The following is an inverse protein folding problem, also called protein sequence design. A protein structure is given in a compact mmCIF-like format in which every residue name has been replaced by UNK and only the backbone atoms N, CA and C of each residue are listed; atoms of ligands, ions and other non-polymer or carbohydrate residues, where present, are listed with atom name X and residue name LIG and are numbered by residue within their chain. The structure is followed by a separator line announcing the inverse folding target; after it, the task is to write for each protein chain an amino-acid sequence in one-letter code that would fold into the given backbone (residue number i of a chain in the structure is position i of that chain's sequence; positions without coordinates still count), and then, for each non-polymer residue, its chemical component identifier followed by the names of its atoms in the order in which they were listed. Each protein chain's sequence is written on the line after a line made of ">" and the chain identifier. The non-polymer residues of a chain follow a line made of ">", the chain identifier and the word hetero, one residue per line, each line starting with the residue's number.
data_IF_827170799124
#
_entry.id   IF_827170799124
#
_cell.length_a   1.000
_cell.length_b   1.000
_cell.length_c   1.000
_cell.angle_alpha   90.00
_cell.angle_beta   90.00
_cell.angle_gamma   90.00
#
_symmetry.space_group_name_H-M   'P 1'
#
loop_
_entity.id
_entity.type
_entity.pdbx_description
1 polymer ?
#
# COMPACT_ATOMS: atom_id res chain seq x y z
N UNK A 1 -14.81 4.69 19.94
CA UNK A 1 -14.89 3.58 19.57
C UNK A 1 -14.88 3.66 18.12
N UNK A 2 -13.74 3.80 17.25
CA UNK A 2 -14.20 3.98 15.66
C UNK A 2 -13.96 2.71 14.63
N UNK A 3 -14.97 2.57 13.89
CA UNK A 3 -14.88 1.42 12.63
C UNK A 3 -13.86 1.16 11.91
N UNK A 4 -12.89 2.16 11.79
CA UNK A 4 -11.31 2.30 11.44
C UNK A 4 -10.78 1.24 11.98
N UNK A 5 -10.67 1.24 13.02
CA UNK A 5 -9.52 0.66 13.81
C UNK A 5 -9.73 -0.78 13.62
N UNK A 6 -10.97 -1.05 13.86
CA UNK A 6 -11.55 -2.84 13.90
C UNK A 6 -11.85 -3.25 12.38
N UNK A 7 -11.58 -2.25 11.27
CA UNK A 7 -11.27 -2.98 10.31
C UNK A 7 -9.52 -3.50 9.63
N UNK A 8 -9.02 -2.17 10.11
CA UNK A 8 -7.86 -2.19 9.76
C UNK A 8 -7.09 -3.64 10.31
N UNK A 9 -7.74 -4.30 11.61
CA UNK A 9 -7.40 -5.66 12.34
C UNK A 9 -8.36 -6.33 11.89
N UNK A 10 -9.18 -6.14 11.21
CA UNK A 10 -10.26 -7.46 10.35
C UNK A 10 -8.76 -7.48 9.17
N UNK A 11 -8.50 -6.77 8.41
CA UNK A 11 -8.08 -6.72 7.27
C UNK A 11 -6.42 -7.14 7.52
N UNK A 12 -5.86 -7.22 8.33
CA UNK A 12 -4.61 -7.57 8.64
C UNK A 12 -4.61 -9.22 9.18
N UNK A 13 -5.65 -9.49 10.21
CA UNK A 13 -6.05 -10.80 10.38
C UNK A 13 -6.51 -11.81 9.36
N UNK A 14 -7.35 -11.46 8.42
CA UNK A 14 -7.25 -11.98 7.15
C UNK A 14 -6.77 -12.21 6.53
N UNK A 15 -5.63 -11.21 6.23
CA UNK A 15 -4.38 -11.34 5.43
C UNK A 15 -3.86 -12.52 5.67
N UNK A 16 -3.85 -13.02 6.98
CA UNK A 16 -2.87 -14.02 7.04
C UNK A 16 -1.36 -13.46 7.70
N UNK A 17 -1.20 -12.06 8.15
CA UNK A 17 -0.13 -11.42 8.11
C UNK A 17 0.07 -11.27 9.74
N UNK A 18 1.50 -12.19 10.39
CA UNK A 18 1.44 -11.64 11.33
C UNK A 18 1.57 -10.21 11.72
N UNK A 19 0.88 -9.76 12.68
CA UNK A 19 0.63 -8.24 13.02
C UNK A 19 1.80 -8.02 13.61
N UNK A 20 3.30 -9.04 13.77
CA UNK A 20 4.49 -9.24 14.22
C UNK A 20 5.72 -9.19 12.74
N UNK A 21 5.46 -9.11 11.49
CA UNK A 21 6.57 -8.61 10.67
C UNK A 21 6.92 -7.45 11.29
N UNK A 22 8.13 -7.07 12.66
CA UNK A 22 8.17 -6.52 13.48
C UNK A 22 9.05 -5.23 12.75
N UNK A 23 9.15 -4.23 12.28
CA UNK A 23 9.96 -3.04 11.90
C UNK A 23 11.13 -3.04 12.61
N UNK A 24 11.11 -3.73 13.95
CA UNK A 24 12.21 -4.11 15.04
C UNK A 24 13.25 -4.94 14.23
N UNK A 25 12.94 -6.65 13.49
CA UNK A 25 13.40 -7.45 12.82
C UNK A 25 13.93 -7.16 11.91
N UNK A 26 13.98 -6.08 11.14
CA UNK A 26 14.17 -5.12 9.96
C UNK A 26 15.07 -4.20 9.95
N UNK A 27 15.05 -3.54 11.29
CA UNK A 27 15.64 -2.47 12.13
C UNK A 27 16.84 -3.20 12.43
N UNK A 28 16.79 -4.72 13.17
CA UNK A 28 18.49 -5.41 13.76
C UNK A 28 19.27 -5.70 12.71
N UNK A 29 18.69 -6.32 10.91
CA UNK A 29 18.87 -6.50 9.76
C UNK A 29 19.86 -5.49 9.27
N UNK A 30 19.47 -4.49 9.25
CA UNK A 30 20.37 -2.74 8.63
C UNK A 30 20.24 -2.06 10.11
N UNK A 31 21.81 -2.07 10.62
CA UNK A 31 22.18 -0.94 11.62
C UNK A 31 22.15 0.37 11.33
N UNK A 32 21.03 1.07 10.73
CA UNK A 32 20.52 2.29 10.58
C UNK A 32 20.25 2.78 11.88
N UNK A 33 20.03 3.93 12.47
CA UNK A 33 20.08 4.92 13.41
C UNK A 33 18.40 5.16 13.44
N UNK A 34 17.96 5.13 15.24
CA UNK A 34 16.26 5.15 15.24
C UNK A 34 16.00 7.25 14.50
N UNK A 35 17.29 7.89 14.36
CA UNK A 35 17.09 8.97 13.79
C UNK A 35 17.24 8.76 11.95
N UNK A 36 17.31 7.83 11.39
CA UNK A 36 17.47 7.56 10.15
C UNK A 36 16.12 6.79 9.75
N UNK A 37 15.56 6.46 10.68
CA UNK A 37 14.00 5.66 10.19
C UNK A 37 13.10 7.34 10.53
N UNK A 38 12.89 7.55 11.38
CA UNK A 38 11.86 8.68 11.82
C UNK A 38 12.45 9.49 10.98
N UNK A 39 13.29 9.96 10.55
CA UNK A 39 14.17 11.38 10.25
C UNK A 39 14.74 12.36 11.40
N UNK A 40 15.65 12.92 10.89
CA UNK A 40 16.19 14.38 11.79
C UNK A 40 14.67 15.03 12.03
N UNK A 41 14.79 16.35 12.78
CA UNK A 41 13.59 17.19 12.93
C UNK A 41 14.00 17.81 11.89
N UNK A 42 12.89 18.07 10.58
CA UNK A 42 13.12 18.40 9.44
C UNK A 42 12.69 19.75 9.35
N UNK A 43 13.89 20.75 9.11
CA UNK A 43 13.84 22.18 8.65
C UNK A 43 12.39 22.35 7.62
N UNK A 44 11.59 23.31 7.29
CA UNK A 44 10.60 23.42 6.27
C UNK A 44 11.24 23.60 5.19
N UNK A 45 10.93 21.91 4.74
CA UNK A 45 11.24 21.70 3.27
C UNK A 45 10.15 21.69 2.05
N UNK A 46 10.36 22.61 1.17
CA UNK A 46 8.58 22.59 0.31
C UNK A 46 9.00 21.54 -0.93
N UNK A 47 10.15 20.83 -1.09
CA UNK A 47 10.78 19.53 -1.91
C UNK A 47 10.19 18.37 -1.47
N UNK A 48 10.99 18.48 0.21
CA UNK A 48 10.31 17.33 0.80
C UNK A 48 8.78 17.22 0.59
N UNK A 49 8.14 18.03 1.29
CA UNK A 49 6.72 18.23 1.16
C UNK A 49 5.98 17.78 0.18
N UNK A 50 5.98 18.62 -0.68
CA UNK A 50 5.60 17.88 -2.48
C UNK A 50 6.05 16.32 -2.85
N UNK A 51 7.30 15.64 -2.66
CA UNK A 51 7.36 14.26 -2.73
C UNK A 51 6.59 13.40 -1.71
N UNK A 52 6.52 13.96 -0.10
CA UNK A 52 5.51 13.35 0.89
C UNK A 52 3.98 13.56 -0.12
N UNK A 53 3.48 14.25 -0.31
CA UNK A 53 1.81 14.89 -1.33
C UNK A 53 2.03 13.68 -2.39
N UNK A 54 3.00 13.42 -3.20
CA UNK A 54 3.29 12.61 -4.48
C UNK A 54 3.00 10.87 -3.98
N UNK A 55 3.35 10.64 -2.76
CA UNK A 55 3.64 9.27 -2.18
C UNK A 55 2.52 9.10 -1.64
N UNK A 56 1.69 9.76 -1.12
CA UNK A 56 0.47 9.63 -0.04
C UNK A 56 -0.16 9.38 -0.93
N UNK A 57 -0.19 10.66 -2.20
CA UNK A 57 -1.75 10.20 -3.40
C UNK A 57 -1.36 8.90 -4.26
N UNK A 58 -0.37 8.55 -4.31
CA UNK A 58 0.20 7.40 -5.63
C UNK A 58 -0.18 6.00 -4.42
N UNK A 59 -0.15 6.58 -2.45
CA UNK A 59 -0.30 5.30 -1.69
C UNK A 59 -1.64 4.76 -1.98
N UNK A 60 -2.42 5.71 -1.74
CA UNK A 60 -3.92 5.86 -1.35
C UNK A 60 -4.41 5.76 -2.42
N UNK A 61 -4.50 5.86 -4.01
CA UNK A 61 -4.94 5.20 -5.31
C UNK A 61 -4.62 3.90 -5.58
N UNK A 62 -3.85 3.44 -5.06
CA UNK A 62 -3.31 1.68 -4.85
C UNK A 62 -4.01 1.38 -3.70
N UNK A 63 -4.02 1.76 -2.48
CA UNK A 63 -5.26 1.31 -1.88
C UNK A 63 -6.87 1.13 -2.18
N UNK A 64 -7.31 2.20 -2.55
CA UNK A 64 -8.30 2.69 -3.43
C UNK A 64 -8.71 1.57 -4.19
N UNK A 65 -7.48 1.27 -5.10
CA UNK A 65 -7.88 0.31 -6.23
C UNK A 65 -7.81 -0.86 -5.84
N UNK A 66 -6.85 -1.41 -5.24
CA UNK A 66 -7.14 -2.84 -4.49
C UNK A 66 -8.17 -3.20 -3.46
N UNK A 67 -8.74 -2.24 -2.98
CA UNK A 67 -9.86 -2.66 -2.35
C UNK A 67 -11.37 -2.79 -2.93
N UNK A 68 -11.71 -2.28 -4.06
CA UNK A 68 -12.26 -2.10 -5.24
C UNK A 68 -12.20 -4.02 -5.65
N UNK A 69 -11.24 -4.72 -5.16
CA UNK A 69 -11.02 -6.27 -5.40
C UNK A 69 -12.11 -7.04 -4.58
N UNK A 70 -11.63 -6.30 -3.55
CA UNK A 70 -12.27 -6.70 -2.02
C UNK A 70 -13.87 -6.51 -1.56
N UNK A 71 -14.22 -6.17 -2.50
CA UNK A 71 -16.10 -5.92 -1.96
C UNK A 71 -16.93 -7.04 -2.54
N UNK A 72 -17.32 -7.58 -1.30
CA UNK A 72 -17.93 -8.78 -1.47
C UNK A 72 -19.92 -8.69 -1.66
N UNK A 73 -20.22 -9.43 -2.23
CA UNK A 73 -21.80 -9.38 -2.40
C UNK A 73 -22.18 -9.75 -3.68
N UNK A 74 -23.60 -9.35 -4.09
CA UNK A 74 -23.93 -9.68 -5.60
C UNK A 74 -23.23 -8.32 -6.46
N UNK A 75 -22.85 -7.08 -5.92
CA UNK A 75 -22.61 -5.89 -7.03
C UNK A 75 -20.94 -6.00 -6.88
N UNK A 76 -20.43 -7.10 -6.15
CA UNK A 76 -18.87 -7.09 -6.06
C UNK A 76 -18.73 -7.24 -8.04
N UNK A 77 -17.11 -6.68 -8.64
CA UNK A 77 -17.09 -6.73 -9.66
C UNK A 77 -16.64 -8.23 -10.01
N UNK A 78 -16.44 -9.52 -9.23
CA UNK A 78 -16.73 -10.50 -9.23
C UNK A 78 -17.80 -11.63 -9.81
N UNK A 79 -18.75 -10.90 -9.09
CA UNK A 79 -20.03 -11.91 -9.04
C UNK A 79 -20.75 -11.47 -10.59
N UNK A 80 -20.41 -9.97 -10.19
CA UNK A 80 -21.01 -9.19 -12.13
C UNK A 80 -20.40 -9.76 -13.13
N UNK A 81 -18.88 -10.10 -13.12
CA UNK A 81 -18.23 -11.03 -14.15
C UNK A 81 -18.89 -12.70 -14.32
N UNK A 82 -19.41 -13.12 -13.23
CA UNK A 82 -19.56 -14.86 -13.34
C UNK A 82 -20.81 -14.58 -13.94
N UNK A 83 -21.70 -13.43 -13.56
CA UNK A 83 -22.90 -13.50 -14.11
C UNK A 83 -23.14 -13.04 -15.70
N UNK A 84 -22.02 -11.80 -16.18
CA UNK A 84 -22.24 -11.75 -18.10
C UNK A 84 -20.90 -12.38 -18.12
N UNK A 85 -20.46 -12.68 -17.80
CA UNK A 85 -19.36 -14.02 -18.53
C UNK A 85 -18.45 -12.87 -18.89
N UNK A 86 -18.01 -11.50 -18.41
CA UNK A 86 -17.35 -10.84 -18.95
C UNK A 86 -16.12 -10.24 -18.01
N UNK A 87 -15.06 -10.60 -18.31
CA UNK A 87 -13.75 -10.01 -17.12
C UNK A 87 -13.26 -8.64 -17.64
N UNK A 88 -14.10 -7.77 -18.27
CA UNK A 88 -13.81 -6.69 -18.98
C UNK A 88 -12.98 -5.47 -17.31
N UNK A 89 -14.08 -5.20 -16.56
CA UNK A 89 -14.08 -4.76 -15.50
C UNK A 89 -13.10 -5.18 -14.67
N UNK A 90 -12.71 -6.25 -14.77
CA UNK A 90 -11.64 -6.93 -13.43
C UNK A 90 -10.33 -6.64 -14.26
N UNK A 91 -10.10 -6.81 -15.64
CA UNK A 91 -8.62 -6.62 -16.66
C UNK A 91 -8.55 -4.75 -16.47
N UNK A 92 -9.27 -4.11 -16.66
CA UNK A 92 -9.33 -2.70 -16.63
C UNK A 92 -8.78 -2.16 -15.20
N UNK A 93 -8.81 -2.93 -14.17
CA UNK A 93 -8.85 -3.04 -12.62
C UNK A 93 -7.21 -3.30 -12.27
N UNK A 94 -7.12 -4.24 -12.54
CA UNK A 94 -5.51 -4.91 -13.12
C UNK A 94 -4.77 -4.53 -13.28
N UNK A 95 -5.42 -3.32 -14.78
CA UNK A 95 -4.12 -2.89 -15.46
C UNK A 95 -4.03 -1.43 -14.56
N UNK A 96 -4.96 -0.51 -14.10
CA UNK A 96 -4.52 0.54 -12.89
C UNK A 96 -4.20 0.17 -11.73
N UNK A 97 -4.74 -1.30 -10.97
CA UNK A 97 -3.68 -1.60 -9.90
C UNK A 97 -1.97 -1.74 -10.07
N UNK A 98 -1.63 -2.25 -11.29
CA UNK A 98 -0.59 -2.45 -11.92
C UNK A 98 0.37 -0.61 -12.23
N UNK A 99 -0.84 0.34 -12.73
CA UNK A 99 0.00 1.60 -12.71
C UNK A 99 0.38 2.72 -11.15
N UNK A 100 -0.91 2.28 -10.62
CA UNK A 100 -0.81 2.60 -9.18
C UNK A 100 0.49 1.97 -8.18
N UNK A 101 0.67 0.52 -8.41
CA UNK A 101 1.39 -0.09 -7.04
C UNK A 101 3.06 0.28 -8.23
N UNK A 102 3.07 0.42 -9.73
CA UNK A 102 4.30 1.03 -10.23
C UNK A 102 4.99 2.53 -9.68
N UNK A 103 3.68 3.50 -9.59
CA UNK A 103 3.89 4.70 -9.11
C UNK A 103 4.14 4.89 -8.00
N UNK A 104 3.59 3.99 -6.80
CA UNK A 104 4.36 3.89 -5.51
C UNK A 104 5.63 3.24 -5.09
N UNK A 105 6.01 2.53 -5.73
CA UNK A 105 7.18 1.82 -6.04
C UNK A 105 8.45 2.52 -6.41
N UNK A 106 8.19 3.33 -7.28
CA UNK A 106 8.85 4.88 -7.63
C UNK A 106 8.76 5.96 -6.68
N UNK A 107 7.89 5.98 -6.66
CA UNK A 107 7.93 7.38 -5.11
C UNK A 107 8.47 6.95 -4.14
N UNK A 108 8.79 5.74 -3.71
CA UNK A 108 9.79 5.12 -2.84
C UNK A 108 11.12 4.81 -2.76
N UNK A 109 11.11 4.74 -4.18
CA UNK A 109 12.91 4.56 -4.40
C UNK A 109 13.27 6.16 -4.23
N UNK A 110 12.54 7.10 -4.75
CA UNK A 110 12.95 8.64 -4.58
C UNK A 110 13.06 8.98 -3.21
N UNK A 111 12.40 8.40 -2.54
CA UNK A 111 12.67 8.48 -0.85
C UNK A 111 13.68 7.81 -0.59
N UNK A 112 15.00 8.67 0.04
CA UNK A 112 16.22 7.93 0.48
C UNK A 112 15.85 7.38 1.92
N UNK A 113 15.13 7.13 2.86
CA UNK A 113 14.33 6.56 3.87
C UNK A 113 14.89 5.42 3.78
N UNK A 114 14.93 4.89 5.34
CA UNK A 114 15.20 3.77 5.79
C UNK A 114 14.00 2.60 5.95
N UNK A 115 12.26 4.00 5.87
CA UNK A 115 10.83 3.69 6.05
C UNK A 115 10.61 3.34 4.73
N UNK A 116 11.11 4.13 4.18
CA UNK A 116 10.85 3.67 2.38
C UNK A 116 11.31 2.28 1.50
N UNK A 117 12.71 2.53 1.91
CA UNK A 117 13.26 1.70 1.84
C UNK A 117 12.37 -0.54 2.21
N UNK A 118 12.02 -0.13 3.27
CA UNK A 118 11.08 -1.24 4.36
C UNK A 118 10.01 -1.65 3.30
N UNK A 119 9.37 -0.42 3.03
CA UNK A 119 7.97 -0.58 2.56
C UNK A 119 8.05 -0.94 1.09
N UNK A 120 9.42 -0.73 0.44
CA UNK A 120 9.37 -1.44 -0.95
C UNK A 120 10.25 -2.71 -1.20
N UNK A 121 10.53 -2.95 0.10
CA UNK A 121 10.56 -4.84 0.64
C UNK A 121 9.23 -5.27 1.07
N UNK A 122 8.56 -4.81 1.70
CA UNK A 122 7.27 -5.26 1.83
C UNK A 122 6.34 -5.70 0.73
N UNK A 123 6.14 -4.81 -0.58
CA UNK A 123 5.40 -5.00 -1.73
C UNK A 123 6.03 -5.77 -2.08
N UNK A 124 7.46 -5.94 -2.44
CA UNK A 124 8.04 -6.52 -3.10
C UNK A 124 8.24 -8.58 -2.69
N UNK A 125 8.24 -8.36 -1.56
CA UNK A 125 8.04 -9.89 -0.35
C UNK A 125 6.50 -10.43 -1.09
N UNK A 126 5.36 -9.48 -0.80
CA UNK A 126 3.70 -9.65 -1.02
C UNK A 126 4.09 -9.78 -2.34
N UNK A 127 4.25 -9.34 -3.30
CA UNK A 127 4.87 -9.57 -5.00
C UNK A 127 5.18 -11.10 -5.11
N UNK A 128 6.63 -11.55 -4.22
CA UNK A 128 7.23 -12.79 -4.60
C UNK A 128 6.22 -14.09 -4.06
N UNK A 129 6.02 -13.51 -2.96
CA UNK A 129 4.72 -14.81 -2.07
C UNK A 129 3.71 -15.12 -3.38
N UNK A 130 3.04 -14.43 -4.22
CA UNK A 130 1.97 -14.60 -5.11
C UNK A 130 2.53 -14.72 -6.36
N UNK A 131 3.92 -14.78 -6.86
CA UNK A 131 4.66 -14.77 -8.38
C UNK A 131 3.85 -15.94 -9.28
N UNK A 132 3.76 -17.06 -8.97
CA UNK A 132 3.32 -17.94 -9.51
C UNK A 132 2.05 -17.69 -9.99
N UNK A 133 0.59 -17.07 -9.50
CA UNK A 133 -0.61 -16.50 -9.89
C UNK A 133 -0.48 -15.31 -10.47
N UNK A 134 0.46 -14.82 -10.34
CA UNK A 134 0.99 -13.37 -10.65
C UNK A 134 0.75 -13.79 -12.07
N UNK A 135 1.79 -14.69 -12.37
CA UNK A 135 2.62 -14.93 -13.66
C UNK A 135 0.92 -15.47 -14.49
N UNK A 136 0.36 -16.70 -13.77
CA UNK A 136 -0.70 -17.22 -14.61
C UNK A 136 -1.50 -16.12 -14.90
N UNK A 137 -1.64 -14.98 -14.38
CA UNK A 137 -2.84 -14.10 -14.92
C UNK A 137 -1.77 -12.59 -15.60
N UNK A 138 -0.80 -13.10 -16.28
CA UNK A 138 -0.06 -12.73 -17.06
C UNK A 138 1.18 -11.36 -16.75
N UNK A 139 1.16 -11.52 -15.43
CA UNK A 139 1.93 -10.54 -14.52
C UNK A 139 3.55 -10.95 -14.54
N UNK A 140 4.72 -10.11 -14.96
CA UNK A 140 5.78 -10.34 -14.63
C UNK A 140 6.39 -9.53 -13.53
N UNK A 141 7.00 -9.64 -12.28
CA UNK A 141 7.63 -9.24 -11.09
C UNK A 141 9.08 -8.72 -11.89
N UNK A 142 9.29 -7.75 -11.85
CA UNK A 142 11.17 -7.20 -12.56
C UNK A 142 11.70 -7.56 -11.80
N UNK A 143 13.30 -7.14 -11.94
CA UNK A 143 14.26 -7.63 -10.67
C UNK A 143 13.86 -6.16 -9.39
N UNK A 144 13.07 -4.91 -10.73
CA UNK A 144 13.46 -3.94 -9.40
C UNK A 144 12.13 -3.43 -8.29
N UNK A 145 11.39 -5.21 -8.38
CA UNK A 145 9.97 -5.40 -7.64
C UNK A 145 9.01 -4.52 -8.49
N UNK A 146 8.92 -3.60 -9.35
CA UNK A 146 7.66 -3.63 -10.42
C UNK A 146 7.36 -4.35 -11.04
N UNK A 147 6.01 -4.40 -11.61
CA UNK A 147 4.94 -5.36 -12.40
C UNK A 147 5.16 -5.06 -13.59
N UNK A 148 4.79 -6.07 -14.36
CA UNK A 148 4.47 -5.63 -16.04
C UNK A 148 3.37 -6.34 -16.67
N UNK A 149 2.52 -6.22 -16.95
CA UNK A 149 1.25 -6.92 -17.23
C UNK A 149 1.56 -7.21 -19.18
N UNK A 150 1.13 -8.45 -19.56
CA UNK A 150 1.17 -9.13 -20.29
C UNK A 150 -0.51 -9.10 -21.07
N UNK A 151 -1.29 -8.20 -21.51
CA UNK A 151 -3.05 -7.70 -22.07
C UNK A 151 -3.44 -9.43 -22.37
N UNK A 152 -2.79 -9.95 -23.47
CA UNK A 152 -3.54 -10.97 -24.06
C UNK A 152 -3.55 -12.22 -23.00
N UNK A 153 -2.54 -12.61 -22.06
CA UNK A 153 -2.51 -13.41 -20.77
C UNK A 153 -3.35 -13.02 -20.08
N UNK A 154 -3.18 -11.67 -19.89
CA UNK A 154 -4.63 -11.19 -18.41
C UNK A 154 -6.20 -11.70 -18.84
N UNK A 155 -6.50 -11.37 -20.67
CA UNK A 155 -7.53 -11.69 -21.29
C UNK A 155 -8.04 -13.33 -21.32
N UNK A 156 -6.83 -14.06 -21.25
CA UNK A 156 -6.98 -15.69 -21.64
C UNK A 156 -7.01 -16.51 -19.69
N UNK A 157 -7.02 -15.60 -19.04
CA UNK A 157 -6.48 -15.76 -17.63
C UNK A 157 -8.23 -16.53 -16.58
N UNK A 158 -8.34 -17.69 -16.03
CA UNK A 158 -9.80 -17.76 -15.97
C UNK A 158 -10.22 -16.64 -14.79
N UNK A 159 -11.01 -16.75 -14.36
CA UNK A 159 -12.29 -15.92 -13.53
C UNK A 159 -12.06 -16.44 -11.90
N UNK A 160 -11.83 -17.55 -12.07
CA UNK A 160 -11.39 -18.49 -10.90
C UNK A 160 -10.03 -17.88 -9.63
N UNK A 161 -9.02 -18.04 -10.85
CA UNK A 161 -7.71 -18.03 -10.63
C UNK A 161 -7.77 -16.35 -10.04
N UNK A 162 -8.27 -15.41 -10.99
CA UNK A 162 -8.18 -13.99 -10.73
C UNK A 162 -9.05 -13.81 -9.71
N UNK A 163 -9.91 -14.23 -9.23
CA UNK A 163 -10.52 -13.64 -7.73
C UNK A 163 -9.94 -14.71 -6.76
N UNK A 164 -9.11 -15.46 -7.05
CA UNK A 164 -8.58 -16.35 -5.96
C UNK A 164 -6.66 -15.25 -5.76
N UNK A 165 -6.38 -14.99 -6.87
CA UNK A 165 -5.50 -13.64 -6.38
C UNK A 165 -5.86 -12.49 -5.95
N UNK A 166 -6.82 -11.87 -6.51
CA UNK A 166 -6.99 -10.43 -6.12
C UNK A 166 -8.28 -10.41 -5.35
N UNK A 167 -9.49 -10.88 -5.59
CA UNK A 167 -10.69 -11.10 -4.76
C UNK A 167 -10.95 -11.28 -3.15
N UNK A 168 -11.48 -11.17 -2.67
CA UNK A 168 -11.33 -11.43 -1.30
C UNK A 168 -11.22 -12.64 -0.48
N UNK A 169 -11.23 -13.43 -1.30
CA UNK A 169 -10.68 -15.39 -0.92
C UNK A 169 -8.83 -15.07 -0.73
N UNK A 170 -8.45 -14.04 -1.68
CA UNK A 170 -6.82 -14.05 -1.96
C UNK A 170 -6.13 -13.10 -0.76
N UNK A 171 -4.83 -13.77 -0.45
CA UNK A 171 -3.99 -12.84 0.36
C UNK A 171 -3.20 -11.72 -0.68
N UNK A 172 -2.87 -11.78 -1.30
CA UNK A 172 -2.33 -10.56 -2.10
C UNK A 172 -3.13 -9.07 -2.43
N UNK A 173 -4.22 -9.07 -2.55
CA UNK A 173 -4.95 -7.69 -2.52
C UNK A 173 -4.96 -6.74 -1.35
N UNK A 174 -5.75 -7.30 -0.27
CA UNK A 174 -5.38 -7.96 1.11
C UNK A 174 -4.44 -7.04 1.65
N UNK A 175 -3.37 -7.57 1.15
CA UNK A 175 -2.14 -7.24 1.63
C UNK A 175 -1.27 -5.92 1.20
N UNK A 176 -1.62 -5.46 -0.17
CA UNK A 176 -1.27 -4.35 -0.75
C UNK A 176 -2.61 -3.50 -0.35
N UNK A 177 -3.12 -3.69 -0.16
CA UNK A 177 -4.16 -2.83 0.13
C UNK A 177 -3.39 -1.82 1.55
N UNK A 178 -3.63 -2.62 2.55
CA UNK A 178 -3.11 -2.48 3.70
C UNK A 178 -1.47 -1.78 3.81
N UNK A 179 -0.24 -2.08 3.14
CA UNK A 179 0.73 -1.93 3.13
C UNK A 179 0.41 -0.27 2.06
N UNK A 180 -0.28 -0.05 1.45
CA UNK A 180 -1.03 1.49 0.35
C UNK A 180 -1.25 2.15 1.51
N UNK A 181 -2.25 1.60 2.22
CA UNK A 181 -2.76 2.38 3.58
C UNK A 181 -1.57 2.96 4.50
N UNK A 182 -0.72 2.14 5.04
CA UNK A 182 0.25 2.16 5.95
C UNK A 182 1.55 3.44 5.42
N UNK A 183 1.60 3.14 3.82
CA UNK A 183 2.64 4.16 2.97
C UNK A 183 2.20 5.25 2.85
N UNK A 184 1.12 5.98 2.84
CA UNK A 184 0.13 6.94 2.42
C UNK A 184 -0.16 7.65 4.25
N UNK A 185 -0.37 6.99 5.03
CA UNK A 185 -0.07 7.64 6.37
C UNK A 185 1.04 7.78 6.39
N UNK A 186 2.10 7.11 6.25
CA UNK A 186 3.69 7.68 6.78
C UNK A 186 3.98 8.76 5.76
N UNK A 187 3.55 9.13 4.67
CA UNK A 187 4.09 9.76 3.90
C UNK A 187 3.40 11.28 4.08
N UNK A 188 1.91 11.13 4.92
CA UNK A 188 1.13 11.97 5.23
C UNK A 188 1.96 12.81 6.24
N UNK A 189 2.65 12.07 7.53
CA UNK A 189 3.16 12.54 9.05
C UNK A 189 4.59 13.10 8.57
N UNK A 190 5.25 12.65 7.65
CA UNK A 190 6.58 12.99 7.10
C UNK A 190 6.12 14.60 6.86
N UNK A 191 5.06 14.48 5.56
CA UNK A 191 5.07 15.48 4.73
C UNK A 191 4.20 16.97 5.89
N UNK A 192 3.78 16.53 7.43
CA UNK A 192 3.43 17.64 8.07
C UNK A 192 4.73 18.21 8.62
N UNK A 193 5.47 17.09 8.68
CA UNK A 193 7.10 17.55 9.22
C UNK A 193 7.99 18.36 8.67
N UNK A 194 7.35 17.89 7.42
CA UNK A 194 8.44 19.55 6.75
C UNK A 194 7.68 20.65 6.47
N UNK A 195 6.51 20.79 6.88
CA UNK A 195 5.62 22.15 6.83
C UNK A 195 6.09 23.09 7.67
N UNK A 196 6.87 22.28 9.41
CA UNK A 196 7.46 23.42 10.35
C UNK A 196 5.96 23.57 11.23
N UNK A 197 5.12 23.20 10.90
CA UNK A 197 3.70 22.82 11.18
C UNK A 197 3.77 21.87 13.39
N UNK A 198 5.21 21.62 13.41
CA UNK A 198 5.41 21.20 15.00
C UNK A 198 6.26 22.34 15.51
N UNK A 199 6.57 22.42 16.98
CA UNK A 199 7.30 23.36 17.50
C UNK A 199 8.28 22.30 18.14
N UNK A 200 9.57 22.35 18.30
CA UNK A 200 10.81 21.49 18.85
C UNK A 200 9.79 20.69 20.23
N UNK A 201 8.97 21.15 20.28
CA UNK A 201 8.49 20.16 22.01
C UNK A 201 7.65 19.19 21.10
N UNK A 202 7.54 18.95 19.57
CA UNK A 202 6.51 17.74 19.01
C UNK A 202 5.21 18.62 19.08
N UNK A 203 4.91 19.78 19.43
CA UNK A 203 3.34 20.29 19.27
C UNK A 203 2.76 21.06 17.54
N UNK A 204 1.66 20.65 17.62
CA UNK A 204 1.17 21.44 16.26
C UNK A 204 0.78 22.77 16.19
N UNK A 205 0.87 23.25 15.49
CA UNK A 205 0.31 24.92 15.16
C UNK A 205 -0.61 24.77 14.79
N UNK A 206 -1.26 24.33 14.72
CA UNK A 206 -2.90 24.51 14.05
C UNK A 206 -3.81 23.50 12.87
N UNK A 207 -4.07 22.91 14.01
CA UNK A 207 -5.44 21.82 13.70
C UNK A 207 -6.59 22.22 15.02
N UNK A 208 -8.20 22.06 15.23
CA UNK A 208 -8.34 21.80 16.13
C UNK A 208 -8.43 20.24 16.06
N UNK A 209 -8.02 19.42 17.29
CA UNK A 209 -8.14 18.07 17.65
C UNK A 209 -7.02 17.32 16.76
N UNK A 210 -5.70 17.12 17.17
CA UNK A 210 -4.95 16.05 16.41
C UNK A 210 -5.68 14.56 16.80
N UNK A 211 -5.48 13.73 16.41
CA UNK A 211 -6.10 12.41 16.78
C UNK A 211 -5.50 11.61 17.58
N UNK A 212 -4.38 12.24 18.15
CA UNK A 212 -3.40 11.91 19.31
C UNK A 212 -3.18 12.13 20.70
N UNK A 213 -4.44 13.21 21.03
CA UNK A 213 -4.55 13.90 22.47
C UNK A 213 -5.39 12.59 23.01
N UNK A 214 -4.44 11.92 23.48
CA UNK A 214 -5.35 10.39 24.49
C UNK A 214 -5.97 11.34 25.90
N UNK A 215 -5.12 12.49 26.18
CA UNK A 215 -5.26 12.59 27.81
C UNK A 215 -5.64 14.54 27.23
N UNK A 216 -7.73 14.37 27.56
CA UNK A 216 -7.91 15.64 28.23
C UNK A 216 -9.04 15.28 28.69
#
# INVERSE_FOLDING_TARGET
>A
MRVTDQILNATARRAGVPVNMSLVDYLNKNSNSLEDIFGEDKTVNPVGKKNCEKLEKAAEELAQNVQAFLEEGQDSMFARAKESGSSEEIQKQVEKLLEHYNSTMKNLKSGDSSMDYYYRKMLQDVAGENSEALKTAGITIKKDGTLSLDKDKLKEADLDSLEKLFGPSGTFSDKVAFLGEQIADSARANGLSYSGKYNSSGNSYGLPGNKYEFWA
#
